data_IF_984680135935
#
_entry.id   IF_984680135935
#
_cell.length_a   1.000
_cell.length_b   1.000
_cell.length_c   1.000
_cell.angle_alpha   90.00
_cell.angle_beta   90.00
_cell.angle_gamma   90.00
#
_symmetry.space_group_name_H-M   'P 1'
#
loop_
_entity.id
_entity.type
_entity.pdbx_description
1 polymer ?
#
# COMPACT_ATOMS: atom_id res chain seq x y z
N UNK A 1 -50.97 14.60 -15.59
CA UNK A 1 -49.47 14.68 -15.13
C UNK A 1 -48.37 15.55 -14.43
N UNK A 2 -48.81 14.05 -12.68
CA UNK A 2 -48.34 14.46 -11.16
C UNK A 2 -47.80 13.30 -10.93
N UNK A 3 -46.91 12.08 -11.46
CA UNK A 3 -46.84 10.72 -10.21
C UNK A 3 -45.49 10.17 -10.99
N UNK A 4 -44.14 11.15 -11.72
CA UNK A 4 -42.88 10.31 -11.84
C UNK A 4 -41.68 11.23 -11.22
N UNK A 5 -41.49 12.08 -10.29
CA UNK A 5 -40.47 12.92 -9.38
C UNK A 5 -39.92 11.75 -8.39
N UNK A 6 -40.80 10.78 -7.81
CA UNK A 6 -40.58 10.29 -6.67
C UNK A 6 -39.59 9.38 -6.97
N UNK A 7 -39.17 8.60 -8.02
CA UNK A 7 -38.81 7.25 -7.76
C UNK A 7 -37.41 7.55 -8.34
N UNK A 8 -37.03 8.46 -8.80
CA UNK A 8 -35.42 8.81 -9.20
C UNK A 8 -34.54 9.83 -8.21
N UNK A 9 -35.46 10.15 -7.11
CA UNK A 9 -34.59 10.96 -5.75
C UNK A 9 -34.42 9.70 -4.90
N UNK A 10 -35.39 8.59 -4.72
CA UNK A 10 -35.32 7.74 -3.66
C UNK A 10 -33.97 6.55 -4.25
N UNK A 11 -33.75 6.78 -5.73
CA UNK A 11 -32.92 5.55 -6.40
C UNK A 11 -31.58 5.95 -5.80
N UNK A 12 -31.16 7.19 -5.80
CA UNK A 12 -30.25 8.45 -6.05
C UNK A 12 -29.29 7.89 -4.38
N UNK A 13 -30.12 7.99 -3.20
CA UNK A 13 -30.30 8.23 -2.03
C UNK A 13 -29.64 6.45 -1.78
N UNK A 14 -30.11 5.37 -2.36
CA UNK A 14 -29.75 4.18 -1.68
C UNK A 14 -28.22 3.95 -2.47
N UNK A 15 -28.23 4.53 -3.79
CA UNK A 15 -26.58 4.33 -4.14
C UNK A 15 -26.02 5.29 -3.37
N UNK A 16 -26.12 6.27 -2.73
CA UNK A 16 -25.08 6.75 -1.79
C UNK A 16 -25.03 5.96 -0.66
N UNK A 17 -25.77 5.44 0.06
CA UNK A 17 -25.77 4.93 1.38
C UNK A 17 -25.27 3.73 0.90
N UNK A 18 -25.06 2.94 -0.01
CA UNK A 18 -24.52 1.82 -0.09
C UNK A 18 -22.81 1.95 -0.42
N UNK A 19 -22.39 2.85 -1.05
CA UNK A 19 -20.74 3.28 -1.27
C UNK A 19 -20.58 3.14 0.11
N UNK A 20 -21.18 4.62 0.50
CA UNK A 20 -20.50 4.65 2.35
C UNK A 20 -20.20 3.30 3.55
N UNK A 21 -21.24 2.87 2.94
CA UNK A 21 -21.10 1.27 3.78
C UNK A 21 -20.09 0.38 3.60
N UNK A 22 -19.79 0.45 2.02
CA UNK A 22 -18.52 -0.34 1.83
C UNK A 22 -17.47 -0.12 2.34
N UNK A 23 -17.27 1.24 2.45
CA UNK A 23 -15.82 2.01 2.91
C UNK A 23 -15.91 1.95 4.15
N UNK A 24 -16.52 1.67 5.20
CA UNK A 24 -16.24 1.93 6.31
C UNK A 24 -16.17 0.69 6.97
N UNK A 25 -16.96 -0.56 6.12
CA UNK A 25 -16.97 -1.93 6.70
C UNK A 25 -15.42 -2.64 5.85
N UNK A 26 -14.68 -1.82 5.12
CA UNK A 26 -13.11 -2.15 5.15
C UNK A 26 -12.19 -1.32 6.01
N UNK A 27 -12.87 -0.37 6.52
CA UNK A 27 -12.04 0.32 7.73
C UNK A 27 -11.75 -0.34 9.05
N UNK A 28 -12.65 -1.65 9.17
CA UNK A 28 -12.24 -1.93 10.14
C UNK A 28 -12.25 -3.09 10.68
N UNK A 29 -11.02 -3.15 9.82
CA UNK A 29 -10.24 -4.31 9.62
C UNK A 29 -8.74 -4.01 10.17
N UNK A 30 -9.17 -3.45 10.86
CA UNK A 30 -7.58 -2.34 11.51
C UNK A 30 -6.33 -2.02 10.47
N UNK A 31 -6.45 -1.24 9.65
CA UNK A 31 -5.04 -0.31 8.36
C UNK A 31 -5.85 0.76 8.95
N UNK A 32 -4.53 1.72 8.37
CA UNK A 32 -4.61 3.15 8.11
C UNK A 32 -4.65 3.36 6.42
N UNK A 33 -4.40 3.22 6.08
CA UNK A 33 -4.05 3.06 4.61
C UNK A 33 -4.12 1.43 3.89
N UNK A 34 -4.63 1.98 2.37
CA UNK A 34 -4.65 0.89 1.37
C UNK A 34 -4.13 1.39 0.23
N UNK A 35 -3.06 0.66 -0.49
CA UNK A 35 -3.00 0.65 -2.02
C UNK A 35 -3.23 -0.82 -3.25
N UNK A 36 -3.75 -0.38 -4.09
CA UNK A 36 -4.22 -1.48 -4.41
C UNK A 36 -3.46 -1.53 -6.07
N UNK A 37 -4.27 -1.58 -7.46
CA UNK A 37 -3.72 -1.71 -8.53
C UNK A 37 -2.90 -0.98 -9.12
N UNK A 38 -2.44 -0.05 -8.32
CA UNK A 38 -2.12 1.46 -9.15
C UNK A 38 -0.06 1.43 -8.44
N UNK A 39 0.25 0.44 -7.85
CA UNK A 39 1.29 0.13 -7.01
C UNK A 39 2.48 -0.42 -8.05
N UNK A 40 3.59 0.33 -8.38
CA UNK A 40 4.96 -0.46 -9.10
C UNK A 40 6.25 -0.78 -8.50
N UNK A 41 6.67 -1.29 -8.84
CA UNK A 41 8.09 -1.39 -7.92
C UNK A 41 9.13 -1.66 -9.20
N UNK A 42 10.33 -1.34 -8.41
CA UNK A 42 11.31 -0.81 -10.09
C UNK A 42 12.54 -1.38 -8.95
N UNK A 43 13.04 -2.49 -9.46
CA UNK A 43 14.55 -2.81 -8.70
C UNK A 43 15.74 -3.47 -9.96
N UNK A 44 17.07 -2.55 -9.28
CA UNK A 44 18.05 -2.43 -10.62
C UNK A 44 18.79 -3.46 -10.53
N UNK A 45 18.52 -4.63 -10.26
CA UNK A 45 19.38 -5.84 -10.38
C UNK A 45 18.35 -7.01 -10.39
N UNK A 46 17.15 -7.08 -10.93
CA UNK A 46 16.29 -8.25 -10.45
C UNK A 46 16.20 -9.37 -11.89
N UNK A 47 16.16 -10.64 -11.47
CA UNK A 47 16.25 -11.70 -12.53
C UNK A 47 14.67 -12.11 -12.53
N UNK A 48 13.26 -11.71 -13.77
CA UNK A 48 12.69 -12.15 -13.91
C UNK A 48 12.24 -13.90 -14.55
N UNK A 49 13.68 -14.58 -14.48
CA UNK A 49 13.21 -15.65 -14.84
C UNK A 49 13.69 -16.66 -13.75
N UNK A 50 14.53 -16.44 -12.94
CA UNK A 50 14.89 -16.73 -12.11
C UNK A 50 14.44 -16.04 -10.56
N UNK A 51 13.42 -15.06 -10.48
CA UNK A 51 13.17 -13.93 -9.59
C UNK A 51 14.10 -14.10 -8.58
N UNK A 52 15.22 -13.75 -8.68
CA UNK A 52 16.38 -13.49 -7.74
C UNK A 52 17.17 -12.16 -8.23
N UNK A 53 17.14 -11.51 -6.73
CA UNK A 53 17.61 -9.95 -6.35
C UNK A 53 18.97 -10.29 -5.99
N UNK A 54 19.55 -9.51 -6.44
CA UNK A 54 21.60 -9.80 -6.74
C UNK A 54 21.35 -8.71 -5.10
N UNK A 55 22.57 -8.96 -4.06
CA UNK A 55 23.23 -8.20 -3.36
C UNK A 55 23.38 -7.08 -3.97
N UNK A 56 23.39 -5.86 -3.61
CA UNK A 56 23.05 -4.54 -3.44
C UNK A 56 22.35 -3.77 -4.77
N UNK A 57 21.11 -4.49 -5.24
CA UNK A 57 19.73 -4.80 -5.88
C UNK A 57 19.20 -3.41 -5.48
N UNK A 58 19.11 -2.21 -6.10
CA UNK A 58 18.12 -1.12 -5.11
C UNK A 58 16.55 -1.34 -5.72
N UNK A 59 15.69 -1.39 -4.80
CA UNK A 59 14.23 -0.98 -4.95
C UNK A 59 13.74 0.30 -4.30
N UNK A 60 12.91 0.43 -5.87
CA UNK A 60 11.77 1.83 -5.61
C UNK A 60 10.30 1.13 -6.28
N UNK A 61 9.51 1.69 -4.84
CA UNK A 61 8.11 1.28 -5.28
C UNK A 61 7.14 2.62 -5.16
N UNK A 62 6.26 2.98 -6.29
CA UNK A 62 5.76 4.46 -6.18
C UNK A 62 4.14 3.54 -6.56
N UNK A 63 3.27 4.40 -6.27
CA UNK A 63 1.82 3.66 -6.31
C UNK A 63 1.25 5.23 -5.96
N UNK A 64 -0.68 4.60 -6.17
CA UNK A 64 -1.74 5.46 -5.57
C UNK A 64 -2.48 4.80 -4.69
N UNK A 65 -2.41 5.94 -3.35
CA UNK A 65 -3.01 5.35 -2.21
C UNK A 65 -4.84 5.46 -2.58
N UNK A 66 -5.47 3.92 -2.54
CA UNK A 66 -6.76 3.90 -2.96
C UNK A 66 -7.73 4.35 -1.72
N UNK A 67 -6.89 3.93 -0.21
CA UNK A 67 -8.09 4.29 0.58
C UNK A 67 -7.81 4.36 1.73
N UNK A 68 -8.33 5.38 2.75
CA UNK A 68 -7.58 5.83 4.15
C UNK A 68 -9.03 5.46 4.96
N UNK A 69 -8.23 5.07 6.23
CA UNK A 69 -8.83 4.43 7.73
C UNK A 69 -8.68 5.79 8.15
N UNK A 70 -9.56 5.62 9.48
CA UNK A 70 -9.04 6.08 11.06
C UNK A 70 -7.48 5.78 11.61
N UNK A 71 -6.63 7.36 11.42
CA UNK A 71 -7.15 8.73 11.95
C UNK A 71 -7.45 9.62 10.85
N UNK A 72 -7.10 9.28 9.58
CA UNK A 72 -7.42 9.47 8.37
C UNK A 72 -8.22 9.48 7.57
N UNK A 73 -9.42 9.15 7.81
CA UNK A 73 -10.70 8.95 7.50
C UNK A 73 -11.40 10.27 6.54
N UNK A 74 -10.56 11.52 7.26
CA UNK A 74 -11.01 12.71 6.31
C UNK A 74 -10.34 12.80 4.92
N UNK A 75 -9.36 12.22 4.48
CA UNK A 75 -8.66 12.21 3.06
C UNK A 75 -9.85 11.45 2.12
N UNK A 76 -10.08 12.10 1.10
CA UNK A 76 -10.89 11.13 0.04
C UNK A 76 -10.00 11.11 -0.78
N UNK A 77 -9.47 9.32 -0.74
CA UNK A 77 -8.74 9.05 -2.31
C UNK A 77 -9.96 8.69 -3.43
N UNK A 78 -10.97 8.82 -3.24
CA UNK A 78 -11.67 9.16 -4.86
C UNK A 78 -12.12 10.02 -5.02
N UNK A 79 -11.51 11.34 -4.73
CA UNK A 79 -11.90 12.50 -4.82
C UNK A 79 -10.80 12.94 -6.17
N UNK A 80 -11.68 13.29 -7.65
CA UNK A 80 -11.11 13.40 -8.85
C UNK A 80 -10.16 14.75 -9.31
N UNK A 81 -10.81 15.49 -8.08
CA UNK A 81 -9.40 16.75 -8.12
C UNK A 81 -8.27 16.35 -7.96
N UNK A 82 -8.00 15.59 -6.86
CA UNK A 82 -6.90 15.53 -6.43
C UNK A 82 -6.48 14.00 -6.06
N UNK A 83 -5.02 14.02 -6.17
CA UNK A 83 -4.86 12.35 -5.74
C UNK A 83 -3.53 12.46 -4.32
N UNK A 84 -3.34 10.88 -3.82
CA UNK A 84 -2.16 10.71 -3.03
C UNK A 84 -1.60 9.98 -3.11
N UNK A 85 -0.27 10.41 -3.53
CA UNK A 85 0.47 8.73 -4.11
C UNK A 85 1.39 8.77 -3.08
N UNK A 86 2.85 7.43 -3.32
CA UNK A 86 3.47 7.68 -2.19
C UNK A 86 4.31 6.94 -2.82
N UNK A 87 5.77 6.99 -2.14
CA UNK A 87 7.20 6.48 -3.03
C UNK A 87 7.40 5.21 -1.80
N UNK A 88 7.89 4.60 -1.79
CA UNK A 88 9.72 3.55 -0.92
C UNK A 88 10.88 3.65 -1.66
N UNK A 89 11.79 3.61 -0.92
CA UNK A 89 13.15 4.30 -1.61
C UNK A 89 13.67 4.01 -0.16
N UNK A 90 15.39 4.03 -0.88
CA UNK A 90 16.17 3.94 0.07
C UNK A 90 16.84 2.33 0.48
N UNK A 91 15.85 0.97 0.06
CA UNK A 91 16.09 -0.04 -0.03
C UNK A 91 17.45 -1.10 -0.69
N UNK A 92 17.88 -1.57 -0.19
CA UNK A 92 18.63 -2.30 -1.00
C UNK A 92 19.35 -3.99 -0.57
N UNK A 93 19.14 -4.76 -1.68
CA UNK A 93 18.91 -6.01 -0.94
C UNK A 93 20.07 -6.44 -0.80
N UNK A 94 19.91 -7.45 0.04
CA UNK A 94 21.02 -8.40 0.97
C UNK A 94 21.22 -9.86 -0.19
N UNK A 95 20.30 -10.05 -0.89
CA UNK A 95 20.34 -10.97 -1.63
C UNK A 95 19.12 -11.96 -1.65
N UNK A 96 19.03 -12.64 -2.45
CA UNK A 96 17.35 -14.16 -2.52
C UNK A 96 18.33 -15.10 -2.10
N UNK A 97 17.54 -15.56 -1.01
CA UNK A 97 17.71 -17.08 -0.43
C UNK A 97 16.80 -18.03 -1.58
N UNK A 98 17.40 -19.31 -1.61
CA UNK A 98 16.47 -19.99 -2.27
C UNK A 98 15.72 -21.06 -1.44
N UNK A 99 14.78 -21.51 -1.22
CA UNK A 99 14.56 -23.19 -0.26
C UNK A 99 13.74 -23.86 -0.41
N UNK A 100 14.39 -24.91 -1.52
CA UNK A 100 13.03 -25.93 -1.32
C UNK A 100 12.01 -26.07 -0.37
N UNK A 101 10.49 -26.34 -1.23
CA UNK A 101 9.56 -26.86 -0.29
C UNK A 101 9.13 -27.88 -0.55
N UNK A 102 8.13 -28.71 0.05
CA UNK A 102 7.47 -29.67 0.31
C UNK A 102 6.04 -29.66 -1.05
N UNK A 103 6.45 -30.94 -1.99
CA UNK A 103 5.88 -31.30 -3.21
C UNK A 103 6.67 -30.48 -4.47
N UNK A 104 7.63 -30.39 -4.26
CA UNK A 104 8.96 -29.89 -5.10
C UNK A 104 8.78 -28.54 -5.59
N UNK A 105 8.44 -27.59 -4.94
CA UNK A 105 8.31 -26.09 -5.58
C UNK A 105 9.90 -25.42 -4.67
N UNK A 106 9.63 -24.03 -5.20
CA UNK A 106 10.62 -23.17 -4.46
C UNK A 106 9.76 -21.97 -3.55
N UNK A 107 10.56 -21.52 -2.35
CA UNK A 107 10.28 -20.56 -1.97
C UNK A 107 11.61 -19.53 -2.22
N UNK A 108 11.26 -18.61 -2.79
CA UNK A 108 12.86 -17.47 -2.76
C UNK A 108 12.14 -15.92 -1.91
N UNK A 109 13.10 -15.48 -0.87
CA UNK A 109 13.10 -14.83 -0.21
C UNK A 109 14.04 -13.93 -0.38
N UNK A 110 13.72 -12.36 -0.51
CA UNK A 110 14.44 -11.34 -0.56
C UNK A 110 14.52 -10.51 0.62
N UNK A 111 15.72 -10.14 1.26
CA UNK A 111 15.53 -9.40 2.43
C UNK A 111 16.43 -8.53 1.62
N UNK A 112 15.84 -6.78 2.32
CA UNK A 112 16.40 -5.48 2.37
C UNK A 112 16.47 -4.72 3.53
N UNK A 113 17.52 -4.12 3.34
CA UNK A 113 17.77 -2.98 4.71
C UNK A 113 16.70 -1.97 4.45
N UNK A 114 16.92 -1.25 5.86
CA UNK A 114 16.11 0.14 6.04
C UNK A 114 15.90 0.70 4.88
N UNK A 115 14.60 1.57 4.67
CA UNK A 115 14.60 2.54 3.77
C UNK A 115 13.22 3.52 4.20
N UNK A 116 12.93 3.97 3.18
CA UNK A 116 11.97 5.31 3.62
C UNK A 116 10.54 5.08 2.71
N UNK A 117 9.42 5.90 3.62
CA UNK A 117 8.35 6.11 2.84
C UNK A 117 7.60 7.23 3.07
N UNK A 118 7.57 8.35 1.91
CA UNK A 118 6.82 9.38 2.26
C UNK A 118 5.07 8.85 1.13
N UNK A 119 3.89 10.04 1.66
CA UNK A 119 2.71 10.02 0.89
C UNK A 119 2.43 11.62 0.43
N UNK A 120 2.01 11.91 -1.08
CA UNK A 120 1.90 13.29 -1.30
C UNK A 120 0.00 13.35 -1.30
N UNK A 121 0.11 14.43 -0.96
CA UNK A 121 -1.26 14.87 -1.90
C UNK A 121 -0.88 15.77 -2.82
N UNK A 122 -1.29 15.34 -3.95
CA UNK A 122 -1.51 16.51 -5.68
C UNK A 122 -2.71 16.81 -5.76
N UNK A 123 -2.49 17.91 -6.01
CA UNK A 123 -3.93 19.10 -6.38
C UNK A 123 -3.85 18.75 -8.02
N UNK A 124 -3.25 18.24 -8.82
CA UNK A 124 -2.96 18.41 -10.22
C UNK A 124 -3.00 16.84 -9.81
N UNK A 125 -4.01 16.07 -10.47
CA UNK A 125 -3.62 14.18 -10.50
C UNK A 125 -2.90 14.31 -12.14
N UNK A 126 -2.01 13.79 -12.31
CA UNK A 126 -1.30 13.26 -12.73
C UNK A 126 -0.35 11.80 -13.09
N UNK A 127 -0.23 11.63 -11.81
CA UNK A 127 0.75 10.59 -11.58
C UNK A 127 0.21 9.16 -12.62
N UNK A 128 1.00 8.14 -13.55
CA UNK A 128 0.58 7.54 -14.49
C UNK A 128 -0.16 6.30 -13.85
N UNK A 129 -1.10 5.94 -14.23
CA UNK A 129 -1.76 4.37 -14.17
C UNK A 129 -1.08 3.16 -15.24
N UNK A 130 -0.92 2.01 -14.79
CA UNK A 130 -0.44 1.12 -15.21
C UNK A 130 0.03 1.46 -16.94
N UNK A 131 -1.11 1.46 -17.39
CA UNK A 131 -0.87 1.35 -18.89
C UNK A 131 -0.25 2.90 -19.84
N UNK A 132 0.15 3.78 -18.97
CA UNK A 132 0.79 5.19 -19.58
C UNK A 132 2.34 4.98 -18.64
N UNK A 133 2.40 4.19 -18.00
CA UNK A 133 4.14 4.00 -16.93
C UNK A 133 5.29 4.72 -18.09
N UNK A 134 5.81 5.04 -18.12
CA UNK A 134 7.28 4.87 -18.94
C UNK A 134 7.15 3.94 -19.12
N UNK A 135 8.19 2.98 -20.49
CA UNK A 135 8.76 1.66 -20.77
C UNK A 135 9.81 1.38 -20.27
N UNK A 136 10.85 2.40 -19.34
CA UNK A 136 12.18 2.43 -18.43
C UNK A 136 11.77 2.86 -17.07
N UNK A 137 12.20 1.82 -16.38
CA UNK A 137 11.93 1.95 -15.01
C UNK A 137 12.85 3.28 -14.68
N UNK A 138 12.55 4.09 -13.74
CA UNK A 138 13.19 5.21 -13.66
C UNK A 138 14.47 4.74 -12.97
N UNK A 139 15.60 4.84 -13.56
CA UNK A 139 16.33 5.49 -12.31
C UNK A 139 15.26 6.98 -12.02
N UNK A 140 16.13 7.16 -11.04
CA UNK A 140 15.52 8.19 -10.17
C UNK A 140 14.35 9.55 -10.45
N UNK A 141 14.03 9.30 -12.00
CA UNK A 141 13.54 10.37 -12.79
C UNK A 141 11.96 10.55 -12.71
N UNK A 142 11.16 8.92 -12.53
CA UNK A 142 9.98 8.64 -12.82
C UNK A 142 8.88 8.97 -11.22
N UNK A 143 9.89 9.71 -10.16
CA UNK A 143 9.41 9.67 -8.99
C UNK A 143 8.96 11.06 -9.15
N UNK A 144 9.37 11.36 -9.97
CA UNK A 144 8.70 13.20 -10.00
C UNK A 144 7.49 13.12 -9.72
N UNK A 145 6.53 12.73 -10.82
CA UNK A 145 4.96 12.18 -11.12
C UNK A 145 4.34 12.10 -9.88
N UNK A 146 5.21 11.47 -9.18
CA UNK A 146 4.83 10.45 -7.69
C UNK A 146 5.49 11.48 -6.30
N UNK A 147 5.80 12.36 -6.48
CA UNK A 147 6.68 13.27 -5.22
C UNK A 147 6.35 14.89 -5.69
N UNK A 148 5.73 15.44 -6.87
CA UNK A 148 5.24 16.22 -7.00
C UNK A 148 4.07 17.09 -6.14
N UNK A 149 3.54 16.65 -5.53
CA UNK A 149 2.55 16.77 -4.19
C UNK A 149 3.17 17.46 -2.89
N UNK A 150 2.20 17.77 -2.25
CA UNK A 150 2.49 17.90 -0.50
C UNK A 150 2.32 17.10 0.13
N UNK A 151 4.29 16.80 0.67
CA UNK A 151 4.30 15.72 1.76
C UNK A 151 3.65 16.01 2.77
N UNK A 152 2.39 14.65 2.95
CA UNK A 152 1.39 14.53 3.81
C UNK A 152 1.59 13.74 5.25
N UNK A 153 2.72 12.75 4.87
CA UNK A 153 3.08 11.75 5.83
C UNK A 153 4.83 11.32 5.20
N UNK A 154 5.59 10.63 6.55
CA UNK A 154 6.55 9.90 5.89
C UNK A 154 7.38 9.21 7.29
N UNK A 155 7.57 8.28 7.07
CA UNK A 155 8.21 7.35 7.91
C UNK A 155 9.60 5.99 7.72
N UNK A 156 9.61 5.81 8.21
CA UNK A 156 10.88 4.29 7.98
C UNK A 156 10.36 3.01 7.63
N UNK A 157 10.95 2.54 6.92
CA UNK A 157 10.25 0.82 6.22
C UNK A 157 11.72 0.13 6.88
N UNK A 158 11.30 -0.89 8.00
CA UNK A 158 12.23 -1.64 8.49
C UNK A 158 11.98 -3.53 7.98
N UNK A 159 12.99 -4.45 8.40
CA UNK A 159 12.80 -5.65 8.25
C UNK A 159 12.17 -5.90 6.69
N UNK A 160 11.69 -4.87 5.68
CA UNK A 160 11.43 -5.22 3.99
C UNK A 160 11.76 -6.59 3.70
N UNK A 161 11.14 -7.72 3.15
CA UNK A 161 10.95 -8.66 2.43
C UNK A 161 9.94 -9.05 1.57
N UNK A 162 10.52 -9.47 0.20
CA UNK A 162 9.58 -10.36 -0.77
C UNK A 162 9.57 -11.63 -0.93
N UNK A 163 8.59 -12.29 -0.85
CA UNK A 163 8.89 -13.58 -1.04
C UNK A 163 7.91 -14.22 -2.20
N UNK A 164 8.49 -14.92 -3.06
CA UNK A 164 8.21 -15.55 -4.77
C UNK A 164 8.21 -16.95 -4.21
N UNK A 165 6.78 -17.48 -4.34
CA UNK A 165 6.92 -19.23 -4.42
C UNK A 165 6.14 -19.77 -5.21
N UNK A 166 7.05 -20.50 -6.31
CA UNK A 166 6.83 -21.46 -7.04
C UNK A 166 6.55 -22.83 -6.79
N UNK A 167 5.58 -23.56 -6.98
CA UNK A 167 4.57 -24.64 -7.24
C UNK A 167 5.48 -25.49 -8.42
N UNK A 168 5.55 -26.81 -8.02
CA UNK A 168 5.33 -27.94 -9.01
C UNK A 168 4.58 -27.81 -10.48
N UNK A 169 3.94 -27.85 -10.36
CA UNK A 169 2.69 -27.20 -11.33
C UNK A 169 2.98 -25.77 -12.13
N UNK A 170 3.95 -25.10 -11.44
CA UNK A 170 4.57 -24.17 -12.74
C UNK A 170 3.49 -22.64 -11.94
N UNK A 171 2.66 -22.52 -11.01
CA UNK A 171 2.01 -21.77 -10.24
C UNK A 171 2.78 -21.22 -9.82
N UNK A 172 2.57 -19.71 -9.49
CA UNK A 172 3.07 -18.50 -8.49
C UNK A 172 2.37 -18.13 -7.58
N UNK A 173 2.99 -17.69 -6.32
CA UNK A 173 2.15 -16.52 -5.76
C UNK A 173 3.15 -15.82 -4.75
N UNK A 174 3.44 -14.32 -4.90
CA UNK A 174 4.41 -13.41 -4.18
C UNK A 174 3.64 -12.70 -2.91
N UNK A 175 4.22 -12.32 -2.03
CA UNK A 175 4.31 -11.21 -0.80
C UNK A 175 5.08 -10.72 -0.31
N UNK A 176 4.80 -9.67 0.06
CA UNK A 176 6.03 -8.69 1.39
C UNK A 176 5.94 -8.30 2.35
N UNK A 177 6.52 -7.98 3.05
CA UNK A 177 6.31 -7.49 4.60
C UNK A 177 7.19 -6.77 4.78
N UNK A 178 7.13 -5.82 5.70
CA UNK A 178 8.00 -4.83 6.52
C UNK A 178 7.04 -4.45 7.59
N UNK A 179 8.41 -3.81 8.42
CA UNK A 179 7.08 -3.20 9.90
C UNK A 179 7.83 -1.83 9.37
N UNK A 180 6.66 -0.64 9.93
CA UNK A 180 7.19 0.89 9.46
C UNK A 180 6.71 1.52 10.85
N UNK A 181 7.35 2.82 10.52
CA UNK A 181 7.31 3.83 11.19
C UNK A 181 6.85 5.00 11.19
N UNK A 182 5.89 6.01 11.59
CA UNK A 182 5.76 7.07 11.15
C UNK A 182 6.47 8.25 11.95
N UNK A 183 7.53 9.29 10.72
CA UNK A 183 8.61 9.98 12.06
C UNK A 183 8.23 11.48 11.43
N UNK A 184 7.02 11.99 10.34
CA UNK A 184 7.01 12.79 9.69
C UNK A 184 5.87 13.23 9.06
N UNK A 185 5.54 14.58 8.29
CA UNK A 185 6.68 15.96 8.55
C UNK A 185 6.41 16.34 10.13
N UNK A 186 7.32 16.34 10.74
CA UNK A 186 7.30 17.12 12.25
C UNK A 186 6.08 18.53 11.78
N UNK A 187 5.36 18.41 12.89
CA UNK A 187 4.52 19.39 12.69
C UNK A 187 3.36 19.62 11.90
N UNK A 188 3.36 18.48 11.06
CA UNK A 188 2.12 18.08 9.83
C UNK A 188 1.03 18.14 10.84
N UNK A 189 -0.25 17.77 10.20
CA UNK A 189 -1.28 17.92 10.63
C UNK A 189 -1.68 16.80 10.78
N UNK A 190 -1.15 15.62 9.56
CA UNK A 190 -1.65 14.35 9.49
C UNK A 190 -0.83 13.51 10.64
N UNK A 191 0.72 13.79 10.67
CA UNK A 191 1.94 13.63 11.31
C UNK A 191 1.40 13.39 13.03
N UNK A 192 0.60 14.66 13.18
CA UNK A 192 0.12 15.05 15.11
C UNK A 192 -0.67 13.49 15.25
N UNK A 193 -1.37 12.86 14.05
CA UNK A 193 -2.49 11.58 14.33
C UNK A 193 -1.60 10.83 14.97
N UNK A 194 -0.61 10.51 14.54
CA UNK A 194 0.00 9.32 14.67
C UNK A 194 1.40 9.05 15.24
N UNK A 195 1.74 10.55 15.97
CA UNK A 195 3.34 11.09 16.57
C UNK A 195 3.25 10.14 17.65
N UNK A 196 3.75 9.56 18.23
CA UNK A 196 4.19 8.49 19.03
C UNK A 196 3.49 7.06 18.13
N UNK A 197 3.00 6.46 17.30
CA UNK A 197 2.89 5.44 17.24
C UNK A 197 3.95 4.41 17.31
N UNK A 198 3.67 2.83 17.89
CA UNK A 198 4.97 1.84 17.78
C UNK A 198 5.19 1.59 16.21
N UNK A 199 5.89 0.77 16.28
CA UNK A 199 6.49 0.25 14.88
C UNK A 199 4.95 -1.09 14.22
N UNK A 200 4.70 -0.51 13.22
CA UNK A 200 3.43 -1.27 12.47
C UNK A 200 3.69 -2.02 11.44
N UNK A 201 2.83 -2.70 11.00
CA UNK A 201 3.08 -4.05 10.12
C UNK A 201 2.74 -2.97 8.63
N UNK A 202 3.20 -3.42 7.61
CA UNK A 202 3.34 -3.06 6.09
C UNK A 202 2.61 -4.27 5.24
N UNK A 203 2.02 -4.74 4.98
CA UNK A 203 1.76 -6.27 4.14
C UNK A 203 1.21 -6.00 2.81
N UNK A 204 1.63 -7.17 2.20
CA UNK A 204 0.65 -7.30 0.77
C UNK A 204 0.71 -8.42 0.24
N UNK A 205 0.05 -8.32 -1.40
CA UNK A 205 0.76 -9.33 -2.03
C UNK A 205 1.60 -8.44 -3.03
N UNK A 206 2.32 -9.50 -3.69
CA UNK A 206 3.35 -9.17 -4.86
C UNK A 206 3.43 -10.08 -6.18
N UNK A 207 3.14 -9.34 -6.71
CA UNK A 207 3.26 -9.94 -8.03
C UNK A 207 4.32 -9.45 -8.73
N UNK A 208 4.95 -10.41 -9.32
CA UNK A 208 6.52 -10.73 -9.18
C UNK A 208 6.39 -10.44 -11.25
N UNK A 209 7.34 -10.01 -11.62
CA UNK A 209 7.57 -9.82 -12.73
C UNK A 209 8.04 -11.25 -13.32
N UNK A 210 7.59 -12.26 -14.50
CA UNK A 210 8.11 -13.56 -14.97
C UNK A 210 6.90 -14.33 -14.52
N UNK A 211 5.67 -14.30 -13.35
CA UNK A 211 4.60 -15.23 -12.93
C UNK A 211 3.77 -14.95 -14.12
N UNK A 212 3.56 -16.18 -14.51
CA UNK A 212 3.46 -16.68 -16.14
C UNK A 212 1.33 -16.66 -16.18
N UNK A 213 0.97 -16.21 -15.12
CA UNK A 213 -0.77 -16.11 -15.07
C UNK A 213 -1.66 -15.07 -15.51
N UNK A 214 -0.85 -14.51 -16.36
CA UNK A 214 -2.18 -12.65 -16.76
C UNK A 214 -2.41 -12.12 -15.78
N UNK A 215 -2.15 -12.28 -14.31
CA UNK A 215 -2.63 -11.96 -13.46
C UNK A 215 -1.75 -10.30 -12.82
N UNK A 216 -0.68 -10.02 -13.62
CA UNK A 216 0.25 -8.79 -12.93
C UNK A 216 0.74 -7.92 -14.49
N UNK A 217 -0.50 -7.09 -14.57
CA UNK A 217 -0.02 -6.24 -16.10
C UNK A 217 0.76 -5.29 -15.07
N UNK A 218 2.13 -5.46 -15.96
CA UNK A 218 3.60 -4.89 -15.29
C UNK A 218 3.81 -4.21 -16.70
N UNK A 219 3.86 -2.62 -16.54
CA UNK A 219 4.94 -2.10 -17.45
C UNK A 219 6.19 -2.69 -17.75
N UNK A 220 6.83 -2.14 -18.91
CA UNK A 220 7.90 -2.92 -19.44
C UNK A 220 8.91 -1.98 -18.52
N UNK A 221 9.64 -3.33 -17.54
CA UNK A 221 11.25 -2.75 -17.04
C UNK A 221 10.82 -2.79 -15.07
N UNK A 222 9.65 -2.96 -15.46
CA UNK A 222 9.00 -2.77 -13.57
C UNK A 222 9.33 -4.27 -13.41
N UNK A 223 9.79 -4.43 -11.98
CA UNK A 223 10.02 -6.02 -11.35
C UNK A 223 8.76 -6.25 -10.71
N UNK A 224 7.57 -5.74 -9.78
CA UNK A 224 6.65 -6.44 -9.62
C UNK A 224 5.19 -5.21 -9.12
N UNK A 225 4.55 -5.77 -9.40
CA UNK A 225 3.14 -5.00 -9.16
C UNK A 225 2.68 -5.55 -7.56
N UNK A 226 3.22 -4.49 -6.61
CA UNK A 226 2.84 -5.05 -5.19
C UNK A 226 0.95 -3.86 -4.91
N UNK A 227 0.20 -4.92 -4.37
CA UNK A 227 -0.98 -4.48 -3.23
C UNK A 227 -0.97 -4.45 -1.82
N UNK A 228 -1.46 -3.53 -0.91
CA UNK A 228 -1.32 -3.97 0.52
C UNK A 228 -1.78 -2.88 1.18
N UNK A 229 -1.72 -2.74 2.42
CA UNK A 229 -1.72 -1.91 3.33
C UNK A 229 -0.79 -1.21 4.43
N UNK A 230 -1.12 -0.21 5.20
CA UNK A 230 -0.68 0.03 6.35
C UNK A 230 -1.15 -0.45 7.53
N UNK A 231 -0.94 -1.45 8.18
CA UNK A 231 -1.53 -2.00 9.33
C UNK A 231 -2.00 -0.84 10.13
N UNK A 232 -2.87 -0.76 11.09
CA UNK A 232 -2.79 -0.39 12.20
C UNK A 232 -3.16 -0.94 13.50
N UNK A 233 -3.13 -0.56 14.86
CA UNK A 233 -3.53 -0.88 16.17
C UNK A 233 -5.16 -1.53 15.49
N UNK A 234 -5.52 -2.59 16.19
CA UNK A 234 -6.67 -2.80 15.98
C UNK A 234 -7.84 -1.83 16.36
N UNK A 235 -8.85 -1.47 16.20
CA UNK A 235 -9.93 -0.70 16.51
C UNK A 235 -9.71 -1.03 18.16
N UNK A 236 -9.60 -0.74 19.38
CA UNK A 236 -10.00 -0.73 20.65
C UNK A 236 -11.49 -1.03 20.67
N UNK A 237 -12.06 -1.75 20.95
CA UNK A 237 -13.62 -1.58 21.49
C UNK A 237 -13.51 -0.62 22.39
N UNK A 238 -14.25 1.06 22.05
CA UNK A 238 -14.84 1.72 23.72
C UNK A 238 -15.38 1.37 24.10
N UNK A 239 -15.52 0.24 24.90
CA UNK A 239 -16.74 -0.33 26.04
C UNK A 239 -16.90 1.45 26.75
N UNK A 240 -18.05 1.57 26.54
CA UNK A 240 -18.47 2.80 27.33
C UNK A 240 -19.15 2.35 28.74
N UNK A 241 -19.04 0.60 29.22
CA UNK A 241 -19.10 0.34 30.49
C UNK A 241 -17.58 0.29 30.93
N UNK A 242 -16.41 0.45 30.19
CA UNK A 242 -15.35 0.27 30.56
C UNK A 242 -14.93 2.07 31.35
N UNK A 243 -15.40 3.39 31.34
CA UNK A 243 -15.52 4.53 31.65
C UNK A 243 -16.29 3.92 32.83
N UNK A 244 -17.57 4.03 33.24
CA UNK A 244 -18.57 3.61 34.08
C UNK A 244 -18.06 2.73 35.02
N UNK A 245 -16.96 1.74 35.03
CA UNK A 245 -16.79 0.65 35.94
C UNK A 245 -15.30 1.66 36.91
N UNK A 246 -14.31 2.62 35.82
CA UNK A 246 -12.88 3.02 36.25
C UNK A 246 -14.24 4.32 36.85
N UNK A 247 -14.73 4.69 37.19
CA UNK A 247 -15.16 5.98 37.64
C UNK A 247 -15.77 5.22 39.22
N UNK A 248 -16.24 3.94 38.89
CA UNK A 248 -16.78 3.65 40.55
C UNK A 248 -15.58 2.98 41.26
N UNK A 249 -14.20 2.89 40.75
CA UNK A 249 -13.23 2.40 41.37
C UNK A 249 -12.61 4.10 42.18
N UNK A 250 -12.62 4.55 41.38
CA UNK A 250 -12.37 5.97 42.34
C UNK A 250 -12.93 7.19 42.97
N UNK A 251 -14.17 6.36 43.29
CA UNK A 251 -15.57 7.19 44.45
C UNK A 251 -15.46 6.45 45.65
#
# INVERSE_FOLDING_TARGET
>A
MKRKIGVAASLALIAAGAFATGALAQCEQGFYIKFDENAFAFESSYNPVTFVSAVGSQIVVVGKVSLFCAPFADLDASDPTKEYTFIWAGMVSTGTVTTPIAGGGTLRRTDYNSGVFRIYEDLSPDAPLATAMPASPPNAAVPALYTDGTLILEGNIFNFYTEVMRFSNGNFTGSFRSDYQFTGPIGGTYYQRVAGSLQEILGGQWCAQGTANGLCELPTGYSAHPNGKWDGPPPVPVNATTWGAIKQIYR
#
